data_IF_624413372799
#
_entry.id   IF_624413372799
#
_cell.length_a   1.000
_cell.length_b   1.000
_cell.length_c   1.000
_cell.angle_alpha   90.00
_cell.angle_beta   90.00
_cell.angle_gamma   90.00
#
_symmetry.space_group_name_H-M   'P 1'
#
loop_
_entity.id
_entity.type
_entity.pdbx_description
1 polymer ?
#
# COMPACT_ATOMS: atom_id res chain seq x y z
N UNK A 1 14.05 -7.60 25.56
CA UNK A 1 13.01 -7.84 25.90
C UNK A 1 12.27 -7.04 26.60
N UNK A 2 10.89 -6.23 25.88
CA UNK A 2 9.74 -5.27 26.54
C UNK A 2 9.23 -6.13 27.04
N UNK A 3 8.42 -6.04 28.12
CA UNK A 3 7.76 -6.90 28.90
C UNK A 3 7.26 -6.42 30.22
N UNK A 4 6.39 -6.78 31.77
CA UNK A 4 6.47 -6.06 32.54
C UNK A 4 7.23 -6.94 33.30
N UNK A 5 7.71 -6.56 34.60
CA UNK A 5 8.94 -7.13 35.35
C UNK A 5 8.54 -8.42 35.72
N UNK A 6 7.41 -8.66 35.96
CA UNK A 6 6.65 -9.94 36.64
C UNK A 6 7.38 -10.95 35.58
N UNK A 7 7.15 -10.63 34.52
CA UNK A 7 7.14 -11.64 33.05
C UNK A 7 8.13 -11.78 32.12
N UNK A 8 9.14 -11.21 33.10
CA UNK A 8 10.86 -11.81 31.99
C UNK A 8 11.32 -12.77 31.92
N UNK A 9 11.01 -13.81 33.32
CA UNK A 9 11.15 -14.88 33.42
C UNK A 9 10.97 -16.04 32.10
N UNK A 10 9.69 -15.53 31.44
CA UNK A 10 9.04 -15.97 29.98
C UNK A 10 10.08 -16.36 28.84
N UNK A 11 10.91 -14.87 28.83
CA UNK A 11 11.46 -15.52 27.41
C UNK A 11 12.74 -14.84 28.08
N UNK A 12 13.18 -15.33 29.24
CA UNK A 12 14.73 -15.47 30.01
C UNK A 12 15.03 -16.08 29.42
N UNK A 13 14.87 -17.70 29.31
CA UNK A 13 15.52 -19.50 29.58
C UNK A 13 15.83 -19.20 27.91
N UNK A 14 15.16 -18.36 27.04
CA UNK A 14 15.47 -18.52 25.62
C UNK A 14 16.54 -17.67 25.30
N UNK A 15 16.51 -16.43 25.79
CA UNK A 15 17.35 -15.31 25.25
C UNK A 15 18.38 -15.13 26.34
N UNK A 16 18.66 -15.60 27.04
CA UNK A 16 19.54 -15.99 27.42
C UNK A 16 20.54 -17.26 26.80
N UNK A 17 20.04 -17.83 26.67
CA UNK A 17 20.92 -19.11 25.45
C UNK A 17 21.49 -18.32 24.82
N UNK A 18 21.38 -17.71 23.97
CA UNK A 18 21.79 -16.59 22.94
C UNK A 18 22.96 -15.72 23.92
N UNK A 19 23.42 -15.40 24.58
CA UNK A 19 23.98 -14.59 25.49
C UNK A 19 25.27 -15.31 26.07
N UNK A 20 24.77 -16.49 26.56
CA UNK A 20 25.76 -17.36 26.56
C UNK A 20 26.87 -18.05 25.75
N UNK A 21 25.71 -18.41 24.09
CA UNK A 21 26.17 -18.75 23.08
C UNK A 21 27.60 -17.89 22.40
N UNK A 22 27.07 -16.68 22.71
CA UNK A 22 28.11 -15.36 22.01
C UNK A 22 28.39 -13.84 22.51
N UNK A 23 29.41 -13.89 23.07
CA UNK A 23 29.68 -12.44 24.24
C UNK A 23 29.46 -11.42 22.99
N UNK A 24 29.00 -11.35 21.85
CA UNK A 24 28.59 -10.48 20.94
C UNK A 24 26.85 -9.96 21.55
N UNK A 25 26.41 -10.91 21.45
CA UNK A 25 24.86 -10.54 22.22
C UNK A 25 24.57 -9.95 23.87
N UNK A 26 23.73 -8.94 23.54
CA UNK A 26 23.80 -7.91 25.04
C UNK A 26 22.22 -8.58 25.21
N UNK A 27 21.67 -8.38 26.30
CA UNK A 27 20.26 -8.35 26.23
C UNK A 27 20.16 -7.60 27.40
N UNK A 28 18.82 -6.77 26.79
CA UNK A 28 18.45 -5.71 28.08
C UNK A 28 17.10 -6.02 28.47
N UNK A 29 16.85 -6.78 29.58
CA UNK A 29 14.83 -6.37 29.92
C UNK A 29 14.64 -5.21 30.84
N UNK A 30 13.86 -4.86 29.60
CA UNK A 30 12.99 -3.44 29.60
C UNK A 30 11.72 -3.50 30.61
N UNK A 31 11.73 -3.08 31.71
CA UNK A 31 10.48 -3.05 32.41
C UNK A 31 9.38 -1.50 31.67
N UNK A 32 8.45 -1.68 30.76
CA UNK A 32 7.88 -0.97 29.68
C UNK A 32 6.90 -0.10 30.81
N UNK A 33 6.47 -0.36 32.09
CA UNK A 33 5.80 0.26 32.60
C UNK A 33 6.74 0.92 33.65
N UNK A 34 8.08 0.41 34.25
CA UNK A 34 8.84 1.95 35.00
C UNK A 34 9.56 2.50 34.15
N UNK A 35 10.17 2.27 32.86
CA UNK A 35 10.72 2.89 31.87
C UNK A 35 10.20 2.85 30.38
N UNK A 36 8.79 3.91 30.32
CA UNK A 36 7.96 4.15 29.29
C UNK A 36 8.79 5.06 28.33
N UNK A 37 9.76 5.80 28.32
CA UNK A 37 10.19 6.22 27.67
C UNK A 37 11.28 5.21 26.65
N UNK A 38 11.59 4.72 26.88
CA UNK A 38 12.57 3.41 26.40
C UNK A 38 11.83 2.36 25.16
N UNK A 39 10.66 2.49 25.98
CA UNK A 39 9.97 1.14 25.16
C UNK A 39 9.09 2.50 24.12
N UNK A 40 9.05 3.44 24.07
CA UNK A 40 7.91 4.46 23.04
C UNK A 40 8.95 4.26 21.98
N UNK A 41 10.30 4.76 22.72
CA UNK A 41 11.53 5.23 21.19
C UNK A 41 11.69 3.74 20.70
N UNK A 42 11.51 2.98 21.25
CA UNK A 42 11.68 1.56 20.61
C UNK A 42 10.49 1.29 19.45
N UNK A 43 9.71 1.91 19.89
CA UNK A 43 8.17 1.55 19.20
C UNK A 43 7.39 0.74 19.70
N UNK A 44 8.09 0.12 20.83
CA UNK A 44 6.89 -1.07 21.23
C UNK A 44 5.41 -0.44 21.65
N UNK A 45 4.65 -1.32 21.06
CA UNK A 45 2.74 -1.43 21.66
C UNK A 45 2.67 -2.25 22.50
N UNK A 46 3.00 -3.26 22.34
CA UNK A 46 2.81 -4.78 23.34
C UNK A 46 3.55 -5.11 23.83
N UNK A 47 3.05 -5.72 25.25
CA UNK A 47 3.77 -6.39 25.93
C UNK A 47 4.05 -7.92 24.98
N UNK A 48 5.36 -8.18 26.14
CA UNK A 48 6.33 -9.48 25.58
C UNK A 48 7.06 -8.92 24.27
N UNK A 49 7.27 -8.06 23.78
CA UNK A 49 8.05 -7.78 22.48
C UNK A 49 9.70 -7.50 22.59
N UNK A 50 10.17 -8.54 21.54
CA UNK A 50 11.60 -8.88 22.18
C UNK A 50 11.91 -8.22 20.22
N UNK A 51 13.00 -7.03 20.50
CA UNK A 51 13.16 -6.80 19.20
C UNK A 51 15.02 -6.88 19.64
N UNK A 52 15.52 -6.81 18.38
CA UNK A 52 16.71 -7.33 17.87
C UNK A 52 17.42 -6.24 17.59
N UNK A 53 18.90 -5.33 17.64
CA UNK A 53 19.46 -4.38 17.42
C UNK A 53 20.68 -4.60 17.15
N UNK A 54 21.42 -4.14 15.68
CA UNK A 54 22.50 -4.38 15.00
C UNK A 54 22.75 -3.18 14.80
N UNK A 55 23.69 -2.42 15.34
CA UNK A 55 24.08 -1.16 15.30
C UNK A 55 22.92 0.32 15.30
N UNK A 56 22.67 0.60 14.05
CA UNK A 56 21.32 1.83 14.02
C UNK A 56 20.01 0.80 13.66
N UNK A 57 20.10 -0.46 12.95
CA UNK A 57 18.70 -1.11 12.56
C UNK A 57 18.52 -2.03 14.21
N UNK A 58 17.07 -2.42 13.92
CA UNK A 58 16.05 -2.53 14.69
C UNK A 58 15.11 -3.61 14.18
N UNK A 59 15.00 -5.31 14.59
CA UNK A 59 14.02 -5.72 13.89
C UNK A 59 13.36 -7.00 15.46
N UNK A 60 11.67 -6.03 14.92
CA UNK A 60 11.39 -7.15 15.96
C UNK A 60 11.42 -8.21 15.95
N UNK A 61 10.85 -9.31 16.56
CA UNK A 61 10.79 -10.86 16.82
C UNK A 61 9.14 -11.40 16.64
N UNK A 62 8.81 -11.92 15.58
CA UNK A 62 6.74 -12.30 16.08
C UNK A 62 6.49 -12.98 17.32
N UNK A 63 7.60 -13.71 18.12
CA UNK A 63 7.93 -14.72 19.29
C UNK A 63 8.87 -14.71 19.84
N UNK A 64 8.75 -15.34 21.00
CA UNK A 64 9.82 -15.74 21.83
C UNK A 64 10.40 -16.90 21.57
N UNK A 65 9.93 -17.57 20.63
CA UNK A 65 10.55 -18.95 19.51
C UNK A 65 12.24 -18.67 19.15
N UNK A 66 12.80 -19.56 19.14
CA UNK A 66 14.32 -19.47 18.81
C UNK A 66 13.90 -18.91 16.82
N UNK A 67 13.03 -19.68 16.68
CA UNK A 67 13.16 -19.56 14.88
C UNK A 67 12.98 -17.90 14.93
N UNK A 68 11.82 -17.20 15.38
CA UNK A 68 11.51 -16.14 15.10
C UNK A 68 12.55 -14.77 15.45
N UNK A 69 13.24 -15.56 16.93
CA UNK A 69 14.52 -14.85 17.29
C UNK A 69 15.41 -14.39 16.53
N UNK A 70 16.08 -15.75 16.34
CA UNK A 70 16.99 -16.24 15.16
C UNK A 70 17.03 -15.77 13.64
N UNK A 71 15.29 -15.92 13.19
CA UNK A 71 14.66 -15.20 11.98
C UNK A 71 15.11 -13.34 12.20
N UNK A 72 14.82 -12.69 13.58
CA UNK A 72 15.34 -11.48 13.24
C UNK A 72 16.76 -11.12 13.64
N UNK A 73 17.82 -11.86 14.31
CA UNK A 73 19.29 -12.03 13.60
C UNK A 73 19.38 -12.11 12.18
N UNK A 74 19.05 -12.46 11.27
CA UNK A 74 19.31 -13.13 10.62
C UNK A 74 18.82 -11.67 9.43
N UNK A 75 17.26 -10.94 9.95
CA UNK A 75 17.08 -9.80 9.10
C UNK A 75 18.48 -8.79 9.61
N UNK A 76 18.84 -8.25 11.05
CA UNK A 76 19.21 -7.26 11.51
C UNK A 76 20.70 -7.42 10.78
N UNK A 77 21.20 -8.90 10.55
CA UNK A 77 22.41 -9.14 9.95
C UNK A 77 22.74 -8.80 8.27
N UNK A 78 21.50 -9.39 7.14
CA UNK A 78 21.53 -9.27 6.53
C UNK A 78 21.51 -7.76 5.71
N UNK A 79 22.50 -7.39 5.28
CA UNK A 79 22.72 -5.88 4.60
C UNK A 79 22.51 -5.68 3.14
N UNK A 80 21.61 -6.69 2.67
CA UNK A 80 20.97 -6.14 1.61
C UNK A 80 20.27 -4.95 1.24
N UNK A 81 20.91 -3.74 0.96
CA UNK A 81 20.42 -2.64 0.41
C UNK A 81 19.13 -3.39 -0.82
N UNK A 82 18.28 -3.21 -0.17
CA UNK A 82 16.85 -3.81 -1.05
C UNK A 82 16.53 -2.60 -1.93
N UNK A 83 16.69 -3.03 -3.58
CA UNK A 83 16.64 -2.24 -4.79
C UNK A 83 15.93 -2.07 -5.16
N UNK A 84 15.25 -1.27 -5.05
CA UNK A 84 13.80 -1.04 -6.07
C UNK A 84 13.92 -0.08 -7.31
N UNK A 85 13.78 -1.35 -8.39
CA UNK A 85 14.68 -0.79 -9.82
C UNK A 85 12.48 -0.24 -10.71
N UNK A 86 12.59 1.07 -10.70
CA UNK A 86 11.36 1.24 -11.47
C UNK A 86 11.93 1.34 -12.98
N UNK A 87 11.17 0.61 -13.56
CA UNK A 87 11.14 0.58 -15.36
C UNK A 87 11.05 1.53 -15.61
N UNK A 88 11.77 2.03 -17.09
CA UNK A 88 11.44 2.90 -17.73
C UNK A 88 11.81 2.93 -19.00
N UNK A 89 11.40 3.96 -20.35
CA UNK A 89 11.51 3.30 -21.55
C UNK A 89 9.97 3.72 -22.42
N UNK A 90 9.04 3.59 -21.48
CA UNK A 90 7.67 2.94 -22.14
C UNK A 90 6.60 4.13 -21.70
N UNK A 91 7.57 5.49 -21.04
CA UNK A 91 6.36 6.93 -20.60
C UNK A 91 5.81 6.69 -19.28
N UNK A 92 6.67 5.33 -18.42
CA UNK A 92 6.57 5.48 -16.83
C UNK A 92 6.47 6.81 -16.18
N UNK A 93 6.01 6.76 -15.21
CA UNK A 93 6.36 7.93 -14.13
C UNK A 93 7.46 7.86 -13.45
N UNK A 94 8.23 8.78 -13.65
CA UNK A 94 10.52 8.86 -13.00
C UNK A 94 10.26 9.15 -11.71
N UNK A 95 11.46 8.47 -11.34
CA UNK A 95 11.00 8.45 -9.96
C UNK A 95 12.26 9.96 -9.35
N UNK A 96 12.96 10.64 -10.62
CA UNK A 96 13.01 11.88 -10.13
C UNK A 96 12.70 13.16 -10.46
N UNK A 97 11.08 12.77 -11.23
CA UNK A 97 10.40 14.36 -11.31
C UNK A 97 9.92 14.26 -10.26
N UNK A 98 9.66 15.39 -10.28
CA UNK A 98 9.20 16.44 -9.03
C UNK A 98 7.71 17.34 -8.94
N UNK A 99 7.67 17.16 -11.21
CA UNK A 99 6.52 17.49 -10.96
C UNK A 99 4.85 16.66 -10.52
N UNK A 100 3.79 17.06 -10.60
CA UNK A 100 2.59 16.30 -10.50
C UNK A 100 2.29 15.35 -10.85
N UNK A 101 3.01 15.13 -11.52
CA UNK A 101 3.04 13.65 -11.99
C UNK A 101 4.43 12.75 -11.96
N UNK A 102 5.23 13.11 -11.74
CA UNK A 102 6.98 12.42 -10.85
C UNK A 102 6.27 11.45 -9.40
N UNK A 103 7.59 10.65 -9.57
CA UNK A 103 7.49 9.34 -8.65
C UNK A 103 8.21 10.21 -7.81
N UNK A 104 8.99 11.42 -7.22
CA UNK A 104 10.00 11.64 -6.51
C UNK A 104 9.80 11.73 -5.37
N UNK A 105 8.54 12.21 -4.51
CA UNK A 105 8.26 11.75 -3.22
C UNK A 105 7.78 10.03 -2.64
N UNK A 106 7.70 9.31 -3.75
CA UNK A 106 7.68 8.38 -3.54
C UNK A 106 8.90 7.79 -3.03
N UNK A 107 10.19 8.03 -3.99
CA UNK A 107 11.40 7.62 -4.27
C UNK A 107 12.14 7.98 -2.85
N UNK A 108 11.18 9.08 -2.20
CA UNK A 108 11.94 9.69 -1.04
C UNK A 108 11.37 8.66 0.52
N UNK A 109 10.05 8.23 0.41
CA UNK A 109 9.29 7.62 1.12
C UNK A 109 10.27 6.47 0.67
N UNK A 110 10.27 5.33 -0.04
CA UNK A 110 11.20 4.42 -0.04
C UNK A 110 12.46 4.71 0.68
N UNK A 111 13.26 5.67 -0.03
CA UNK A 111 14.87 5.86 0.90
C UNK A 111 14.54 6.27 2.09
N UNK A 112 13.57 6.80 2.77
CA UNK A 112 13.49 6.72 4.18
C UNK A 112 12.78 4.91 5.17
N UNK A 113 12.72 4.33 3.72
CA UNK A 113 12.25 3.05 4.37
C UNK A 113 13.79 2.37 4.38
N UNK A 114 14.98 2.88 3.83
CA UNK A 114 16.18 2.00 3.40
C UNK A 114 16.38 0.98 2.28
N UNK A 115 15.22 1.73 1.56
CA UNK A 115 15.15 1.05 0.07
C UNK A 115 16.18 1.98 -0.53
N UNK A 116 16.89 1.38 -1.78
CA UNK A 116 17.52 2.10 -2.51
C UNK A 116 16.68 2.41 -3.96
N UNK A 117 15.90 2.87 -4.62
CA UNK A 117 15.39 3.31 -5.81
C UNK A 117 16.19 3.64 -6.89
N UNK A 118 15.87 3.02 -7.71
CA UNK A 118 16.63 3.24 -9.09
C UNK A 118 15.94 2.76 -10.07
N UNK A 119 16.46 3.71 -11.16
CA UNK A 119 15.41 3.86 -12.70
C UNK A 119 16.43 2.73 -13.84
N UNK A 120 15.24 2.00 -14.42
CA UNK A 120 16.16 0.99 -15.26
C UNK A 120 15.61 1.07 -16.18
N UNK A 121 16.20 0.86 -17.46
CA UNK A 121 15.59 0.85 -18.78
C UNK A 121 15.62 -0.62 -19.33
N UNK A 122 14.08 -0.87 -19.69
CA UNK A 122 13.82 -2.12 -19.97
C UNK A 122 14.11 -2.11 -21.82
N UNK A 123 13.29 -1.28 -22.27
CA UNK A 123 13.70 -0.70 -23.38
C UNK A 123 15.46 -1.08 -24.17
N UNK A 124 16.04 -0.15 -23.34
CA UNK A 124 17.55 -0.25 -23.87
C UNK A 124 17.97 -1.57 -23.47
N UNK A 125 17.86 -2.28 -22.10
CA UNK A 125 18.36 -3.63 -22.20
C UNK A 125 16.96 -4.08 -21.36
N UNK A 126 16.74 -5.30 -22.06
CA UNK A 126 15.60 -6.33 -21.83
C UNK A 126 15.64 -7.08 -20.85
N UNK A 127 16.26 -6.84 -19.56
CA UNK A 127 16.96 -7.56 -18.32
C UNK A 127 16.76 -6.95 -17.05
N UNK A 128 15.94 -7.41 -16.03
CA UNK A 128 15.88 -7.32 -14.56
C UNK A 128 17.28 -6.94 -14.00
N UNK A 129 18.03 -6.60 -13.51
CA UNK A 129 19.06 -6.28 -12.80
C UNK A 129 18.81 -7.70 -11.77
N UNK A 130 19.89 -8.68 -11.28
CA UNK A 130 20.28 -9.23 -10.43
C UNK A 130 20.07 -8.96 -8.82
N UNK A 131 20.34 -7.67 -8.76
CA UNK A 131 20.36 -6.93 -7.63
C UNK A 131 19.31 -5.99 -7.19
N UNK A 132 17.87 -6.46 -8.25
CA UNK A 132 16.72 -5.78 -8.31
C UNK A 132 15.80 -6.86 -7.25
N UNK A 133 15.47 -5.84 -5.92
CA UNK A 133 14.71 -7.08 -5.45
C UNK A 133 13.26 -6.73 -5.58
N UNK A 134 12.91 -5.59 -6.17
CA UNK A 134 11.18 -5.12 -6.52
C UNK A 134 11.36 -4.81 -7.70
N UNK A 135 10.80 -4.88 -8.71
CA UNK A 135 10.56 -4.19 -10.03
C UNK A 135 9.40 -3.64 -10.08
N UNK A 136 9.05 -2.61 -10.31
CA UNK A 136 8.17 -1.17 -10.63
C UNK A 136 7.72 -0.69 -12.39
N UNK A 137 6.35 -1.03 -12.49
CA UNK A 137 6.12 -0.94 -13.80
C UNK A 137 5.27 0.57 -13.39
N UNK A 138 5.69 1.46 -13.30
CA UNK A 138 4.71 2.60 -13.27
C UNK A 138 4.27 3.53 -14.27
N UNK A 139 2.95 3.06 -14.68
CA UNK A 139 2.29 3.68 -15.64
C UNK A 139 2.64 4.06 -16.94
N UNK A 140 2.41 2.52 -17.62
CA UNK A 140 3.41 2.90 -18.87
C UNK A 140 2.16 3.65 -19.98
N UNK A 141 2.63 4.67 -20.50
CA UNK A 141 1.90 5.26 -21.35
C UNK A 141 2.17 4.41 -22.74
N UNK A 142 3.00 3.86 -23.11
CA UNK A 142 3.17 3.51 -24.74
C UNK A 142 3.49 1.79 -24.48
N UNK A 143 3.18 1.60 -25.32
CA UNK A 143 3.42 -0.53 -25.63
C UNK A 143 4.83 -0.85 -24.93
N UNK A 144 5.02 -1.99 -24.24
CA UNK A 144 5.68 -2.37 -24.03
C UNK A 144 6.19 -3.64 -25.09
N UNK A 145 7.57 -3.57 -25.66
CA UNK A 145 7.88 -4.82 -26.88
C UNK A 145 8.02 -6.17 -26.26
N UNK A 146 7.69 -7.22 -26.60
CA UNK A 146 7.39 -8.38 -26.56
C UNK A 146 9.46 -9.26 -25.55
N UNK A 147 10.17 -8.39 -26.06
CA UNK A 147 11.32 -8.87 -24.78
C UNK A 147 11.30 -8.20 -24.00
N UNK A 148 10.66 -6.96 -23.75
CA UNK A 148 10.99 -6.70 -22.33
C UNK A 148 9.74 -7.39 -21.50
N UNK A 149 8.93 -7.65 -21.70
CA UNK A 149 7.69 -8.34 -21.45
C UNK A 149 8.43 -9.93 -21.20
N UNK A 150 8.87 -9.85 -21.97
CA UNK A 150 9.55 -11.66 -21.58
C UNK A 150 10.82 -11.49 -20.53
N UNK A 151 11.31 -10.11 -20.48
CA UNK A 151 12.35 -10.05 -19.30
C UNK A 151 11.59 -10.39 -18.01
N UNK A 152 10.18 -9.36 -17.81
CA UNK A 152 9.52 -9.52 -16.90
C UNK A 152 8.84 -10.64 -16.69
N UNK A 153 8.48 -11.41 -17.25
CA UNK A 153 7.71 -12.38 -17.15
C UNK A 153 9.11 -13.22 -16.41
N UNK A 154 10.16 -13.73 -17.39
CA UNK A 154 11.23 -14.82 -16.56
C UNK A 154 11.43 -14.36 -15.40
N UNK A 155 12.08 -12.48 -15.12
CA UNK A 155 12.24 -12.22 -13.68
C UNK A 155 10.95 -13.13 -12.50
N UNK A 156 9.91 -12.60 -12.55
CA UNK A 156 8.87 -13.31 -12.01
C UNK A 156 8.76 -14.56 -11.77
N UNK A 157 8.78 -15.24 -12.99
CA UNK A 157 8.73 -16.73 -12.78
C UNK A 157 9.98 -17.46 -12.19
N UNK A 158 11.14 -16.84 -12.20
CA UNK A 158 12.37 -17.14 -11.05
C UNK A 158 12.13 -16.80 -10.15
N UNK A 159 11.44 -16.13 -9.32
CA UNK A 159 11.55 -15.85 -8.03
C UNK A 159 11.79 -14.24 -7.81
N UNK A 160 11.38 -13.69 -8.36
CA UNK A 160 11.41 -11.69 -8.79
C UNK A 160 9.93 -11.63 -8.19
N UNK A 161 9.91 -10.25 -7.50
CA UNK A 161 8.71 -9.65 -7.10
C UNK A 161 8.40 -8.32 -7.85
N UNK A 162 7.33 -7.80 -8.47
CA UNK A 162 7.30 -6.85 -9.16
C UNK A 162 5.94 -6.55 -8.69
N UNK A 163 5.78 -4.85 -9.01
CA UNK A 163 4.55 -3.93 -8.88
C UNK A 163 4.22 -3.76 -9.85
N UNK A 164 2.90 -3.71 -10.44
CA UNK A 164 2.62 -3.41 -11.86
C UNK A 164 1.21 -1.93 -11.68
N UNK A 165 1.30 -1.37 -11.83
CA UNK A 165 0.25 0.47 -12.05
C UNK A 165 0.10 0.28 -13.08
N UNK A 166 -1.19 0.10 -13.67
CA UNK A 166 -1.25 -0.13 -14.76
C UNK A 166 -2.82 0.77 -15.61
N UNK A 167 -2.92 2.04 -16.08
CA UNK A 167 -3.82 2.67 -16.33
C UNK A 167 -4.61 2.29 -17.36
N UNK A 168 -5.95 3.00 -17.29
CA UNK A 168 -6.80 2.50 -18.37
C UNK A 168 -6.49 3.23 -19.85
N UNK A 169 -6.31 2.89 -21.04
CA UNK A 169 -6.33 3.27 -21.87
C UNK A 169 -7.12 4.51 -22.52
N UNK A 170 -6.33 5.57 -21.90
CA UNK A 170 -7.26 6.57 -22.34
C UNK A 170 -6.78 7.40 -23.53
N UNK A 171 -7.93 7.95 -24.24
CA UNK A 171 -7.58 8.47 -25.50
C UNK A 171 -8.29 10.55 -24.94
N UNK A 172 -7.62 10.63 -24.35
CA UNK A 172 -8.05 12.27 -23.96
C UNK A 172 -6.91 13.50 -24.43
N UNK A 173 -7.43 14.47 -25.89
CA UNK A 173 -6.83 15.42 -26.06
C UNK A 173 -5.09 14.98 -26.84
N UNK A 174 -4.46 15.61 -25.89
CA UNK A 174 -3.05 15.11 -26.41
C UNK A 174 -2.36 13.77 -25.51
N UNK A 175 -3.22 13.31 -25.09
CA UNK A 175 -2.70 12.11 -23.78
C UNK A 175 -3.18 10.51 -24.33
N UNK A 176 -2.49 10.10 -25.04
CA UNK A 176 -2.80 8.92 -24.97
C UNK A 176 -2.06 7.35 -24.37
N UNK A 177 -2.55 6.48 -23.54
CA UNK A 177 -2.56 5.55 -23.32
C UNK A 177 -2.46 4.70 -23.75
N UNK A 178 -1.77 3.71 -23.97
CA UNK A 178 -1.50 2.43 -24.98
C UNK A 178 -2.15 1.30 -24.25
N UNK A 179 -2.56 0.43 -25.10
CA UNK A 179 -3.71 -0.65 -24.53
C UNK A 179 -2.79 -1.35 -23.39
N UNK A 180 -0.91 -1.66 -23.78
CA UNK A 180 -0.15 -2.42 -23.17
C UNK A 180 -0.75 -4.04 -23.18
N UNK A 181 -1.22 -4.51 -24.64
CA UNK A 181 -1.90 -5.85 -24.99
C UNK A 181 -1.01 -6.71 -24.61
N UNK A 182 0.49 -6.97 -25.01
CA UNK A 182 1.42 -7.61 -24.21
C UNK A 182 1.79 -8.14 -23.09
N UNK A 183 1.93 -6.86 -22.46
CA UNK A 183 2.12 -6.95 -20.48
C UNK A 183 0.56 -7.50 -19.85
N UNK A 184 -0.37 -6.96 -20.76
CA UNK A 184 -1.91 -7.29 -20.06
C UNK A 184 -2.19 -8.79 -20.07
N UNK A 185 -1.58 -9.43 -21.63
CA UNK A 185 -1.93 -11.12 -21.76
C UNK A 185 -0.86 -11.68 -20.87
N UNK A 186 0.25 -11.05 -20.29
CA UNK A 186 1.40 -11.61 -19.35
C UNK A 186 0.91 -11.71 -18.01
N UNK A 187 0.11 -10.71 -17.51
CA UNK A 187 -0.86 -10.78 -16.41
C UNK A 187 -2.01 -11.42 -16.62
N UNK A 188 -2.90 -12.19 -17.96
CA UNK A 188 -4.14 -12.65 -17.80
C UNK A 188 -3.42 -13.94 -17.63
N UNK A 189 -2.23 -14.53 -17.81
CA UNK A 189 -1.57 -15.79 -17.84
C UNK A 189 -1.71 -15.88 -16.44
N UNK A 190 -0.93 -15.26 -16.07
CA UNK A 190 -1.06 -15.06 -14.44
C UNK A 190 -2.47 -15.03 -13.25
N UNK A 191 -3.43 -15.06 -14.27
CA UNK A 191 -4.92 -14.81 -14.06
C UNK A 191 -5.34 -13.34 -13.33
N UNK A 192 -4.68 -12.34 -14.00
CA UNK A 192 -5.23 -11.39 -13.92
C UNK A 192 -5.62 -10.57 -15.25
N UNK A 193 -6.76 -10.44 -15.40
CA UNK A 193 -7.91 -9.52 -16.35
C UNK A 193 -7.80 -8.55 -16.37
N UNK A 194 -7.14 -7.27 -17.23
CA UNK A 194 -7.08 -6.10 -16.67
C UNK A 194 -8.24 -5.49 -18.32
N UNK A 195 -9.35 -4.62 -17.35
CA UNK A 195 -10.24 -4.42 -17.98
C UNK A 195 -10.03 -3.31 -19.03
N UNK A 196 -10.47 -2.82 -20.13
CA UNK A 196 -10.50 -1.48 -20.36
C UNK A 196 -11.70 -0.79 -20.15
N UNK A 197 -11.55 -0.55 -19.56
CA UNK A 197 -12.40 0.98 -18.54
C UNK A 197 -11.85 1.36 -18.09
N UNK A 198 -12.98 2.81 -17.39
CA UNK A 198 -12.83 3.43 -16.62
C UNK A 198 -13.38 3.96 -15.40
N UNK A 199 -13.34 3.46 -14.22
CA UNK A 199 -14.30 3.40 -12.55
C UNK A 199 -14.31 4.92 -12.60
N UNK A 200 -15.58 4.84 -12.20
CA UNK A 200 -16.18 6.18 -12.04
C UNK A 200 -16.94 6.22 -10.92
N UNK A 201 -16.46 7.32 -9.75
CA UNK A 201 -17.20 7.21 -8.21
C UNK A 201 -17.65 7.58 -8.01
N UNK A 202 -19.58 7.50 -7.63
CA UNK A 202 -20.33 8.48 -7.69
C UNK A 202 -20.43 8.58 -5.81
N UNK A 203 -19.43 7.97 -5.38
CA UNK A 203 -20.20 7.79 -3.65
C UNK A 203 -20.15 9.29 -2.71
N UNK A 204 -20.97 9.41 -2.39
CA UNK A 204 -21.29 11.16 -1.73
C UNK A 204 -20.64 11.64 -0.85
N UNK A 205 -19.50 10.83 -0.16
CA UNK A 205 -18.29 11.31 0.49
C UNK A 205 -17.10 11.35 0.15
N UNK A 206 -16.93 10.80 -1.11
CA UNK A 206 -16.05 11.22 -2.08
C UNK A 206 -16.14 12.84 -2.35
N UNK A 207 -17.07 12.92 -2.84
CA UNK A 207 -17.81 14.08 -3.34
C UNK A 207 -17.52 15.28 -2.56
N UNK A 208 -18.09 15.09 -1.24
CA UNK A 208 -18.31 16.08 -0.51
C UNK A 208 -16.40 16.20 0.66
N UNK A 209 -15.73 14.99 0.19
CA UNK A 209 -14.38 15.48 0.15
C UNK A 209 -14.02 15.98 -1.08
N UNK A 210 -14.52 16.81 -1.79
CA UNK A 210 -13.63 17.54 -3.04
C UNK A 210 -13.01 16.45 -4.08
N UNK A 211 -13.29 14.96 -4.18
CA UNK A 211 -12.93 14.32 -5.14
C UNK A 211 -13.99 14.38 -6.22
N UNK A 212 -13.49 14.55 -7.85
CA UNK A 212 -14.10 14.65 -8.80
C UNK A 212 -14.33 13.02 -9.16
N UNK A 213 -15.72 12.47 -9.73
CA UNK A 213 -15.99 11.13 -9.91
C UNK A 213 -15.15 9.95 -10.77
N UNK A 214 -13.99 10.85 -11.48
CA UNK A 214 -12.75 9.96 -11.89
C UNK A 214 -11.68 9.76 -10.92
N UNK A 215 -12.11 9.90 -9.57
CA UNK A 215 -11.35 9.69 -7.85
C UNK A 215 -11.62 8.45 -7.54
N UNK A 216 -11.70 6.71 -7.67
CA UNK A 216 -12.29 5.52 -6.63
C UNK A 216 -11.63 6.31 -5.56
N UNK A 217 -12.45 6.02 -4.27
CA UNK A 217 -12.61 6.36 -2.88
C UNK A 217 -12.75 5.12 -2.55
N UNK A 218 -11.48 4.37 -2.07
CA UNK A 218 -11.50 3.02 -0.94
C UNK A 218 -11.63 2.92 0.34
N UNK A 219 -12.53 2.52 0.68
CA UNK A 219 -12.69 2.04 2.06
C UNK A 219 -12.94 0.65 2.96
N UNK A 220 -13.02 0.19 2.21
CA UNK A 220 -13.58 -1.27 2.26
C UNK A 220 -12.22 -1.92 1.71
N UNK A 221 -11.28 -2.95 2.29
CA UNK A 221 -10.23 -3.65 2.24
C UNK A 221 -10.13 -4.87 2.28
N UNK A 222 -10.00 -6.39 1.75
CA UNK A 222 -9.76 -7.44 2.21
C UNK A 222 -8.97 -7.86 3.48
N UNK A 223 -8.87 -8.98 3.25
CA UNK A 223 -8.14 -9.92 4.16
C UNK A 223 -6.80 -10.02 3.51
N UNK A 224 -5.45 -8.83 3.71
CA UNK A 224 -4.07 -9.10 3.37
C UNK A 224 -2.94 -8.38 4.04
N UNK A 225 -1.93 -8.98 3.75
CA UNK A 225 -0.98 -8.76 4.62
C UNK A 225 -1.18 -7.27 4.14
N UNK A 226 -1.05 -6.63 3.41
CA UNK A 226 -0.92 -5.76 2.16
C UNK A 226 -1.46 -4.50 2.92
N UNK A 227 -3.03 -4.93 3.27
CA UNK A 227 -4.09 -3.50 3.39
C UNK A 227 -4.69 -3.76 4.91
N UNK A 228 -4.24 -4.54 5.67
CA UNK A 228 -5.02 -5.10 7.11
C UNK A 228 -4.81 -3.66 8.13
N UNK A 229 -4.13 -3.74 7.71
CA UNK A 229 -3.55 -1.61 8.55
C UNK A 229 -4.22 -0.75 8.27
N UNK A 230 -4.76 -0.84 6.81
CA UNK A 230 -5.16 0.72 5.81
C UNK A 230 -6.71 0.68 6.39
N UNK A 231 -7.51 -0.73 7.38
CA UNK A 231 -8.90 -0.57 8.07
C UNK A 231 -9.38 1.05 8.78
N UNK A 232 -9.94 1.81 8.52
CA UNK A 232 -10.25 3.05 9.06
C UNK A 232 -9.78 4.20 8.44
N UNK A 233 -9.05 3.94 6.95
CA UNK A 233 -8.55 5.09 6.24
C UNK A 233 -8.99 4.73 4.65
N UNK A 234 -8.96 5.72 4.27
CA UNK A 234 -9.37 5.78 3.08
C UNK A 234 -8.10 6.12 1.82
N UNK A 235 -8.42 5.41 0.86
CA UNK A 235 -7.57 5.63 -0.02
C UNK A 235 -8.23 5.90 -1.56
N UNK A 236 -7.27 6.33 -2.12
CA UNK A 236 -7.92 7.14 -3.53
C UNK A 236 -7.17 6.73 -4.50
N UNK A 237 -7.92 6.51 -5.83
CA UNK A 237 -7.50 5.81 -7.25
C UNK A 237 -7.60 7.06 -8.39
N UNK A 238 -7.17 7.93 -8.59
CA UNK A 238 -7.17 8.70 -10.30
C UNK A 238 -6.97 8.19 -11.10
N UNK A 239 -8.20 7.79 -12.02
CA UNK A 239 -8.04 7.03 -13.05
C UNK A 239 -8.15 5.85 -13.50
N UNK A 240 -8.53 4.78 -12.89
CA UNK A 240 -8.70 3.35 -12.35
C UNK A 240 -9.44 3.11 -12.90
N UNK A 241 -8.66 1.57 -13.42
CA UNK A 241 -9.21 0.69 -14.42
C UNK A 241 -9.57 -0.59 -13.56
N UNK A 242 -11.11 -1.48 -13.99
CA UNK A 242 -11.04 -2.35 -13.27
C UNK A 242 -10.30 -3.66 -13.75
N UNK A 243 -10.45 -4.86 -12.73
CA UNK A 243 -9.79 -5.86 -13.03
C UNK A 243 -10.38 -7.36 -12.63
N UNK A 244 -10.49 -8.55 -13.55
CA UNK A 244 -10.86 -10.30 -13.10
C UNK A 244 -10.06 -10.69 -12.70
N UNK A 245 -10.42 -11.14 -11.58
CA UNK A 245 -8.69 -12.67 -11.43
C UNK A 245 -9.40 -13.80 -11.54
N UNK A 246 -8.40 -14.94 -11.54
CA UNK A 246 -8.82 -15.98 -11.63
C UNK A 246 -7.65 -16.98 -10.91
N UNK A 247 -7.00 -17.59 -10.34
CA UNK A 247 -6.36 -18.00 -9.72
C UNK A 247 -5.96 -19.80 -11.28
N UNK A 248 -4.81 -20.06 -11.06
CA UNK A 248 -4.28 -21.22 -12.25
C UNK A 248 -3.74 -21.63 -11.68
N UNK A 249 -3.04 -23.03 -12.42
CA UNK A 249 -2.32 -24.13 -11.53
C UNK A 249 -0.87 -23.26 -11.31
N UNK A 250 -0.26 -22.68 -11.70
CA UNK A 250 0.63 -22.06 -10.91
C UNK A 250 0.97 -20.36 -10.50
N UNK A 251 -0.87 -20.52 -10.26
CA UNK A 251 -0.46 -19.19 -9.55
C UNK A 251 -1.47 -18.99 -8.80
N UNK A 252 -1.93 -18.23 -7.41
CA UNK A 252 -2.65 -17.96 -6.46
C UNK A 252 -2.99 -16.55 -6.28
N UNK A 253 -3.72 -15.53 -6.70
CA UNK A 253 -4.30 -14.55 -6.99
C UNK A 253 -5.60 -13.85 -5.84
N UNK A 254 -5.05 -12.50 -4.89
CA UNK A 254 -6.21 -12.87 -3.80
C UNK A 254 -6.64 -11.02 -4.44
N UNK A 255 -7.49 -10.59 -4.33
CA UNK A 255 -7.92 -9.26 -4.09
C UNK A 255 -7.59 -8.82 -2.56
N UNK A 256 -7.59 -7.50 -3.05
CA UNK A 256 -6.73 -6.50 -2.13
C UNK A 256 -8.21 -5.63 -1.67
N UNK A 257 -8.77 -5.03 -2.81
CA UNK A 257 -9.97 -4.34 -2.60
C UNK A 257 -10.85 -3.63 -3.69
N UNK A 258 -11.94 -3.90 -3.51
CA UNK A 258 -12.60 -3.37 -4.49
C UNK A 258 -12.90 -2.07 -4.74
N UNK A 259 -13.50 -1.14 -5.71
CA UNK A 259 -14.31 0.18 -5.90
C UNK A 259 -15.80 -0.08 -5.03
N UNK A 260 -16.08 1.36 -4.91
CA UNK A 260 -17.21 1.42 -4.38
C UNK A 260 -18.66 0.44 -4.99
N UNK A 261 -19.48 0.53 -4.41
CA UNK A 261 -21.01 -0.15 -4.81
C UNK A 261 -21.60 1.05 -5.74
N UNK A 262 -21.21 2.24 -5.91
CA UNK A 262 -21.86 3.24 -5.87
C UNK A 262 -20.83 3.24 -7.39
N UNK A 263 -20.19 2.91 -7.67
CA UNK A 263 -19.27 2.99 -8.74
C UNK A 263 -19.94 2.04 -10.20
N UNK A 264 -19.39 3.40 -11.19
CA UNK A 264 -19.58 2.55 -12.44
C UNK A 264 -18.34 2.44 -13.09
N UNK A 265 -17.58 1.43 -13.90
CA UNK A 265 -16.81 1.20 -14.95
C UNK A 265 -17.44 1.85 -16.54
N UNK A 266 -17.06 2.35 -16.81
CA UNK A 266 -17.21 3.21 -18.90
C UNK A 266 -16.10 2.45 -19.39
N UNK A 267 -16.58 2.31 -20.69
CA UNK A 267 -15.90 2.18 -21.69
C UNK A 267 -15.92 3.10 -22.90
N UNK A 268 -16.19 4.34 -22.63
CA UNK A 268 -16.03 5.59 -23.18
C UNK A 268 -14.91 6.01 -22.78
N UNK A 269 -13.31 5.82 -23.19
CA UNK A 269 -12.39 6.24 -22.93
C UNK A 269 -11.80 7.30 -23.58
N UNK A 270 -12.42 7.79 -24.88
CA UNK A 270 -12.47 9.03 -25.12
C UNK A 270 -13.13 10.06 -25.36
N UNK A 271 -13.96 9.95 -24.11
CA UNK A 271 -14.34 11.21 -24.02
C UNK A 271 -14.57 11.13 -22.20
N UNK A 272 -14.51 12.56 -21.87
CA UNK A 272 -14.85 12.87 -20.62
C UNK A 272 -16.22 12.99 -19.64
N UNK A 273 -17.17 12.79 -20.63
CA UNK A 273 -18.19 12.63 -20.02
C UNK A 273 -18.92 11.55 -19.46
N UNK A 274 -19.20 11.87 -18.23
CA UNK A 274 -19.82 10.88 -17.20
C UNK A 274 -21.19 10.16 -17.58
N UNK A 275 -21.54 9.54 -18.11
CA UNK A 275 -23.17 9.59 -18.27
C UNK A 275 -23.96 8.37 -17.30
N UNK A 276 -23.77 8.46 -16.04
CA UNK A 276 -24.36 7.46 -15.14
C UNK A 276 -25.51 6.35 -15.44
N UNK A 277 -26.37 7.06 -16.46
CA UNK A 277 -27.34 6.13 -17.00
C UNK A 277 -26.82 5.62 -18.27
N UNK A 278 -25.81 5.34 -18.57
CA UNK A 278 -25.34 4.40 -19.76
C UNK A 278 -25.72 3.33 -19.22
N UNK A 279 -26.54 2.09 -20.14
CA UNK A 279 -26.76 1.17 -20.24
C UNK A 279 -25.43 0.01 -19.97
N UNK A 280 -24.34 0.41 -20.73
CA UNK A 280 -23.32 -0.53 -21.20
C UNK A 280 -22.33 -0.03 -20.01
N UNK A 281 -22.78 0.55 -19.02
CA UNK A 281 -21.55 1.04 -17.46
C UNK A 281 -22.08 -0.27 -16.84
N UNK A 282 -20.74 -1.05 -16.57
CA UNK A 282 -21.12 -1.94 -15.28
C UNK A 282 -20.42 -1.56 -14.19
N UNK A 283 -21.73 -1.94 -13.05
CA UNK A 283 -22.34 -1.51 -12.01
C UNK A 283 -20.70 -2.10 -10.48
N UNK A 284 -20.42 -1.10 -9.79
CA UNK A 284 -19.53 -1.67 -8.80
C UNK A 284 -20.23 -2.57 -8.04
N UNK A 285 -19.86 -3.49 -6.72
CA UNK A 285 -18.26 -3.24 -6.71
C UNK A 285 -17.23 -3.77 -7.84
N UNK A 286 -16.29 -3.28 -7.93
CA UNK A 286 -15.33 -3.68 -9.38
C UNK A 286 -14.08 -3.67 -8.37
N UNK A 287 -13.31 -5.04 -8.77
CA UNK A 287 -11.44 -5.04 -8.15
C UNK A 287 -10.48 -3.77 -8.94
N UNK A 288 -10.30 -3.48 -8.00
CA UNK A 288 -9.32 -2.45 -8.33
C UNK A 288 -7.69 -3.11 -8.06
N UNK A 289 -7.56 -3.55 -7.16
CA UNK A 289 -6.14 -4.33 -6.93
C UNK A 289 -6.01 -5.68 -6.40
N UNK A 290 -4.92 -6.54 -6.52
CA UNK A 290 -4.66 -7.69 -6.41
C UNK A 290 -3.29 -8.09 -5.97
N UNK A 291 -3.00 -8.76 -5.37
CA UNK A 291 -1.39 -9.22 -5.02
C UNK A 291 -1.16 -11.05 -5.24
N UNK A 292 -1.01 -11.38 -5.89
CA UNK A 292 -0.13 -12.95 -6.62
C UNK A 292 1.08 -13.77 -5.80
N UNK A 293 0.89 -14.82 -6.09
CA UNK A 293 2.36 -15.47 -6.13
C UNK A 293 2.16 -16.46 -7.40
N UNK A 294 3.87 -16.89 -7.75
CA UNK A 294 4.04 -17.90 -8.79
C UNK A 294 4.90 -18.71 -8.62
N UNK A 295 4.15 -19.77 -8.35
CA UNK A 295 5.01 -21.20 -8.19
C UNK A 295 5.96 -21.82 -8.63
N UNK A 296 7.21 -21.38 -8.47
CA UNK A 296 8.04 -21.75 -9.42
C UNK A 296 8.80 -22.97 -9.63
N UNK A 297 8.15 -24.26 -8.67
CA UNK A 297 8.48 -25.17 -8.43
C UNK A 297 9.90 -25.60 -8.18
N UNK A 298 10.64 -25.00 -7.07
CA UNK A 298 11.15 -24.25 -6.31
C UNK A 298 11.12 -24.61 -4.81
N UNK A 299 11.66 -24.96 -3.87
CA UNK A 299 11.34 -24.36 -2.60
C UNK A 299 12.24 -23.09 -1.87
N UNK A 300 10.98 -22.49 -1.41
CA UNK A 300 11.69 -21.21 -1.31
C UNK A 300 11.47 -20.31 -1.84
N UNK A 301 11.27 -19.92 -3.50
CA UNK A 301 11.20 -19.39 -4.68
C UNK A 301 9.96 -18.69 -4.91
N UNK A 302 8.77 -18.54 -4.78
CA UNK A 302 7.83 -18.42 -4.82
C UNK A 302 8.16 -16.77 -5.87
N UNK A 303 7.56 -16.47 -6.84
CA UNK A 303 7.36 -15.26 -7.58
C UNK A 303 6.28 -14.48 -6.79
N UNK A 304 6.67 -13.11 -6.61
CA UNK A 304 5.53 -12.05 -6.28
C UNK A 304 4.86 -10.85 -7.14
N UNK A 305 3.72 -10.21 -7.03
CA UNK A 305 3.33 -9.51 -7.78
C UNK A 305 1.83 -8.79 -6.65
N UNK A 306 1.88 -7.62 -7.42
CA UNK A 306 1.25 -6.93 -7.05
C UNK A 306 0.57 -6.02 -8.34
N UNK A 307 -1.14 -6.15 -8.68
CA UNK A 307 -1.34 -4.92 -9.96
C UNK A 307 -2.40 -4.09 -9.49
N UNK A 308 -2.47 -2.89 -9.33
CA UNK A 308 -3.44 -2.41 -9.27
C UNK A 308 -3.33 -1.17 -10.59
N UNK A 309 -4.90 -1.20 -10.76
CA UNK A 309 -5.24 -0.57 -12.12
C UNK A 309 -5.25 0.93 -12.09
N UNK A 310 -4.30 1.64 -11.41
CA UNK A 310 -3.63 2.92 -11.87
C UNK A 310 -2.52 3.18 -11.03
N UNK A 311 -1.69 4.00 -11.89
CA UNK A 311 -0.43 4.92 -11.63
C UNK A 311 -0.56 5.96 -10.75
N UNK A 312 -1.47 7.01 -11.34
CA UNK A 312 -1.81 8.16 -10.59
C UNK A 312 -1.84 8.12 -9.02
N UNK A 313 -2.80 7.37 -8.61
CA UNK A 313 -2.30 7.27 -6.89
C UNK A 313 -1.17 7.29 -6.18
N UNK A 314 -0.06 7.21 -6.32
CA UNK A 314 1.35 6.96 -6.34
C UNK A 314 2.17 8.20 -6.76
N UNK A 315 1.45 8.72 -7.46
CA UNK A 315 2.32 10.36 -7.96
C UNK A 315 2.56 11.39 -7.20
N UNK A 316 3.45 12.09 -7.19
CA UNK A 316 3.96 13.57 -6.27
C UNK A 316 2.16 13.94 -5.58
N UNK A 317 1.64 14.08 -6.89
CA UNK A 317 0.03 14.99 -6.65
C UNK A 317 -0.83 14.37 -5.66
N UNK A 318 -0.95 12.86 -5.54
CA UNK A 318 -1.66 11.99 -5.11
C UNK A 318 -1.37 11.10 -3.68
N UNK A 319 0.04 11.05 -4.04
CA UNK A 319 0.64 9.79 -2.55
C UNK A 319 0.27 10.40 -1.36
N UNK A 320 0.07 11.59 -0.75
CA UNK A 320 0.12 12.37 -0.15
C UNK A 320 -1.43 12.43 0.50
N UNK A 321 -2.31 11.75 -0.18
CA UNK A 321 -3.65 11.30 0.18
C UNK A 321 -3.99 10.28 1.08
N UNK A 322 -4.13 10.71 2.16
CA UNK A 322 -4.85 9.37 3.39
C UNK A 322 -4.14 8.41 3.76
N UNK A 323 -4.47 7.29 3.01
CA UNK A 323 -4.15 5.60 3.32
C UNK A 323 -2.94 5.42 1.98
N UNK A 324 -2.69 6.09 1.13
CA UNK A 324 -2.03 6.04 -0.18
C UNK A 324 -0.43 5.56 0.03
N UNK A 325 0.43 6.91 1.01
CA UNK A 325 1.58 6.50 1.48
C UNK A 325 1.55 5.24 2.10
N UNK A 326 0.88 4.85 2.93
CA UNK A 326 1.22 3.23 3.71
C UNK A 326 0.43 2.04 2.96
N UNK A 327 0.04 2.42 1.62
CA UNK A 327 -0.61 1.60 0.94
C UNK A 327 0.59 1.21 0.23
N UNK A 328 1.36 1.97 -0.48
CA UNK A 328 2.58 2.11 -1.35
C UNK A 328 3.96 1.33 -0.61
N UNK A 329 4.04 2.04 0.70
CA UNK A 329 4.78 1.07 1.58
C UNK A 329 4.48 -0.23 1.99
N UNK A 330 3.39 -0.29 2.36
CA UNK A 330 2.84 -1.86 2.34
C UNK A 330 3.15 -2.83 1.13
N UNK A 331 2.86 -2.31 0.15
CA UNK A 331 2.91 -3.12 -1.17
C UNK A 331 4.51 -3.40 -1.17
N UNK A 332 4.93 -2.57 -1.15
CA UNK A 332 6.83 -2.73 -1.68
C UNK A 332 7.36 -3.52 -0.29
N UNK A 333 6.73 -3.34 0.67
CA UNK A 333 7.50 -4.13 1.71
C UNK A 333 7.29 -5.52 1.72
N UNK A 334 5.97 -5.76 1.34
CA UNK A 334 5.27 -7.08 1.10
C UNK A 334 6.09 -7.87 -0.65
N UNK A 335 6.76 -7.61 -0.81
CA UNK A 335 7.08 -7.46 -2.05
C UNK A 335 8.44 -7.95 -1.96
N UNK A 336 9.02 -7.11 -1.03
CA UNK A 336 10.67 -7.26 -0.81
C UNK A 336 10.65 -7.88 0.75
N UNK A 337 9.83 -8.16 1.23
CA UNK A 337 10.04 -9.43 2.25
C UNK A 337 10.03 -10.63 1.86
N UNK A 338 11.17 -11.50 2.34
CA UNK A 338 11.43 -12.71 2.72
C UNK A 338 9.93 -13.13 3.37
N UNK A 339 9.48 -14.60 3.16
CA UNK A 339 8.61 -15.25 3.65
C UNK A 339 8.42 -15.20 5.50
N UNK A 340 9.80 -15.15 5.84
CA UNK A 340 10.13 -15.14 7.05
C UNK A 340 10.19 -13.81 7.38
N UNK A 341 9.61 -12.44 7.31
CA UNK A 341 10.20 -11.04 7.34
C UNK A 341 9.12 -10.01 7.47
N UNK A 342 7.86 -10.53 8.01
CA UNK A 342 6.89 -9.53 7.94
C UNK A 342 6.78 -8.47 9.40
N UNK A 343 7.96 -7.61 9.28
CA UNK A 343 7.97 -6.54 10.13
C UNK A 343 6.81 -5.21 10.06
N UNK A 344 6.10 -5.25 11.54
CA UNK A 344 4.78 -4.52 11.51
C UNK A 344 5.47 -2.50 11.49
N UNK A 345 5.39 -2.32 10.67
CA UNK A 345 5.75 -0.90 10.63
C UNK A 345 5.23 -0.09 11.63
N UNK A 346 5.99 0.64 12.65
CA UNK A 346 5.94 2.05 13.70
C UNK A 346 5.10 2.84 13.00
N UNK A 347 3.80 3.27 13.56
CA UNK A 347 2.93 3.91 13.05
C UNK A 347 3.59 5.29 13.39
N UNK A 348 3.88 6.46 12.24
CA UNK A 348 3.81 7.56 12.50
C UNK A 348 2.58 7.96 12.98
N UNK A 349 2.56 9.17 14.23
CA UNK A 349 1.52 10.12 14.46
C UNK A 349 0.82 10.20 13.25
N UNK A 350 -0.82 10.09 12.29
CA UNK A 350 -1.65 10.75 11.89
C UNK A 350 -1.88 11.95 12.01
N UNK A 351 -1.11 13.02 11.51
CA UNK A 351 -0.94 14.14 11.84
C UNK A 351 -2.84 14.44 10.82
N UNK A 352 -3.56 14.44 12.19
CA UNK A 352 -4.97 14.12 12.00
C UNK A 352 -5.24 15.79 12.06
N UNK A 353 -4.73 16.97 10.92
CA UNK A 353 -5.57 18.24 11.27
C UNK A 353 -6.10 18.32 9.84
N UNK A 354 -7.66 18.47 10.52
CA UNK A 354 -8.76 18.73 9.98
C UNK A 354 -8.74 20.47 9.06
N UNK A 355 -8.38 19.84 7.99
CA UNK A 355 -8.33 20.94 7.06
C UNK A 355 -9.52 21.81 6.69
N UNK A 356 -10.45 22.12 7.88
CA UNK A 356 -11.71 22.92 7.46
C UNK A 356 -11.39 24.61 6.71
N UNK A 357 -12.07 24.54 5.71
CA UNK A 357 -11.96 26.20 5.21
C UNK A 357 -12.81 27.04 6.77
N UNK A 358 -12.53 28.10 6.22
CA UNK A 358 -13.31 28.90 7.48
C UNK A 358 -14.80 29.03 7.20
N UNK A 359 -15.23 28.53 6.38
CA UNK A 359 -16.75 28.62 6.20
C UNK A 359 -17.35 27.45 6.91
N UNK A 360 -16.36 26.69 6.87
CA UNK A 360 -16.73 24.99 7.54
C UNK A 360 -16.58 25.06 8.97
N UNK A 361 -15.69 25.71 9.27
CA UNK A 361 -15.29 26.15 10.47
C UNK A 361 -16.74 27.01 11.33
N UNK A 362 -17.03 27.72 10.88
CA UNK A 362 -18.00 28.43 11.09
C UNK A 362 -19.01 28.08 11.55
N UNK A 363 -19.58 27.36 10.46
CA UNK A 363 -20.36 26.13 10.34
C UNK A 363 -20.35 25.20 11.39
N UNK A 364 -19.64 24.87 11.72
CA UNK A 364 -19.49 23.85 12.85
C UNK A 364 -19.29 24.44 14.43
N UNK A 365 -19.24 25.41 14.17
CA UNK A 365 -19.50 26.60 15.47
C UNK A 365 -20.47 26.62 16.08
N UNK A 366 -21.57 27.40 15.08
CA UNK A 366 -22.97 27.94 14.92
C UNK A 366 -23.51 26.75 15.57
N UNK A 367 -23.14 25.49 14.97
CA UNK A 367 -24.40 23.85 15.13
C UNK A 367 -24.18 23.53 16.51
N UNK A 368 -22.66 23.17 16.79
CA UNK A 368 -21.98 23.05 18.23
C UNK A 368 -22.59 23.88 19.73
N UNK A 369 -22.38 25.21 19.40
CA UNK A 369 -22.60 26.36 20.10
C UNK A 369 -23.62 26.68 20.29
N UNK A 370 -24.23 26.68 19.20
CA UNK A 370 -25.60 27.66 19.03
C UNK A 370 -26.75 26.68 19.17
N UNK A 371 -27.09 25.96 18.42
CA UNK A 371 -28.25 25.32 17.77
C UNK A 371 -29.12 24.08 19.10
N UNK A 372 -27.32 23.27 19.03
CA UNK A 372 -27.72 22.10 20.22
C UNK A 372 -28.01 22.42 21.28
N UNK A 373 -27.11 23.71 21.88
CA UNK A 373 -27.76 23.88 23.29
C UNK A 373 -29.20 24.68 23.18
N UNK A 374 -29.58 25.92 22.25
CA UNK A 374 -30.76 26.25 22.30
C UNK A 374 -31.62 25.13 22.01
N UNK A 375 -31.97 24.09 21.27
CA UNK A 375 -32.35 22.97 21.21
C UNK A 375 -33.16 22.46 22.32
N UNK A 376 -31.72 22.02 23.13
CA UNK A 376 -32.02 21.69 24.68
C UNK A 376 -32.71 22.65 25.55
N UNK A 377 -33.12 23.99 25.48
CA UNK A 377 -33.26 25.00 26.30
C UNK A 377 -34.55 24.46 25.95
N UNK A 378 -35.17 25.11 24.25
CA UNK A 378 -36.52 25.06 23.43
C UNK A 378 -37.04 23.70 24.80
N UNK A 379 -36.55 22.39 24.49
CA UNK A 379 -37.34 21.52 24.75
C UNK A 379 -37.44 21.26 26.22
N UNK A 380 -36.16 21.73 27.59
CA UNK A 380 -36.71 21.97 28.65
C UNK A 380 -38.08 23.23 28.94
N UNK A 381 -38.02 24.41 28.24
CA UNK A 381 -38.99 24.97 28.58
C UNK A 381 -39.95 24.72 28.13
N UNK A 382 -40.23 24.21 26.60
CA UNK A 382 -41.86 23.64 26.32
C UNK A 382 -42.29 22.13 26.89
N UNK A 383 -41.45 21.45 27.89
CA UNK A 383 -41.63 20.54 28.91
C UNK A 383 -42.34 21.36 30.07
N UNK A 384 -41.44 22.33 30.56
CA UNK A 384 -42.19 22.64 31.72
C UNK A 384 -43.42 23.79 31.66
N UNK A 385 -43.78 23.75 30.19
CA UNK A 385 -45.02 25.10 30.28
C UNK A 385 -46.06 23.76 30.13
N UNK A 386 -45.53 22.63 29.75
CA UNK A 386 -46.49 21.45 29.29
C UNK A 386 -47.28 21.11 30.71
N UNK A 387 -46.26 20.89 31.94
CA UNK A 387 -46.37 20.37 32.85
C UNK A 387 -46.96 21.62 33.86
N UNK A 388 -46.98 22.93 33.80
CA UNK A 388 -47.98 23.72 34.07
C UNK A 388 -49.26 24.18 33.82
#
# INVERSE_FOLDING_TARGET
YFDQGTHFERAKDQLDLYANLSHKVHIDYVDVDKKPQLAREAGIKNYGTTVVQIGAKREEAKSTSEEDITGAFIRALKNNARTVCFASGSGEHQIDDTDRTGYSRLRDLLTKEEYTPKSISLLQKAEVPADCTVLVVAGPTGDYQQPAVDAIKKYVEEGGRAFFLLDPPLKMGRSEIADNDALASLLQNWGVTLQKDLILDLNPIGQLAGLGPQVALVTHYDRHAIVNDLKGSATGFPLVRSMEVKSTDKTTVEKLFDSSESSLATTKLNSPEVNPNDPKNKKGPLTIAVAGSYRTGKENSEGRFVVVGSSAWAANSFISFNGNRDLALNTTNWLASDEDLISIRPKDRDDRRITMTRGQLNWVGITSLGLLPLGIVIAGVSVWWRRR
#
